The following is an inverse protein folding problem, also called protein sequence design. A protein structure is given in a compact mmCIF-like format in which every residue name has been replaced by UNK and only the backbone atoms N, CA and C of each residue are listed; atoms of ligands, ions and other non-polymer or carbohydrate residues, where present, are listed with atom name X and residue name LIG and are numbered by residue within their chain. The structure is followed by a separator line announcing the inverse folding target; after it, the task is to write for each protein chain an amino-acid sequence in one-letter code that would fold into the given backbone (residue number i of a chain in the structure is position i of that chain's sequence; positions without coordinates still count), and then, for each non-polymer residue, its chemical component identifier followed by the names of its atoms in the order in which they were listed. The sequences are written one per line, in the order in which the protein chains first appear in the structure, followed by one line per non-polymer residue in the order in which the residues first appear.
data_IF_127185746918
#
_entry.id   IF_127185746918
#
_cell.length_a   1.000
_cell.length_b   1.000
_cell.length_c   1.000
_cell.angle_alpha   90.00
_cell.angle_beta   90.00
_cell.angle_gamma   90.00
#
_symmetry.space_group_name_H-M   'P 1'
#
loop_
_entity.id
_entity.type
_entity.pdbx_description
1 polymer ?
#
# COMPACT_ATOMS: atom_id res chain seq x y z
N UNK A 1 10.11 2.34 9.87
CA UNK A 1 10.01 1.61 8.43
C UNK A 1 10.67 2.14 6.84
N UNK A 2 11.98 2.09 6.96
CA UNK A 2 12.74 2.02 5.74
C UNK A 2 11.99 0.56 4.67
N UNK A 3 11.00 1.16 3.83
CA UNK A 3 11.06 -0.07 2.99
C UNK A 3 11.81 0.18 1.86
N UNK A 4 12.91 -0.49 1.49
CA UNK A 4 13.81 -0.27 0.59
C UNK A 4 13.22 0.11 -1.10
N UNK A 5 13.55 0.95 -0.99
CA UNK A 5 13.26 1.42 -2.66
C UNK A 5 13.34 0.44 -3.52
N UNK A 6 12.33 -0.06 -3.22
CA UNK A 6 12.12 -1.49 -4.52
C UNK A 6 12.69 -0.69 -5.74
N UNK A 7 14.01 -1.04 -6.63
CA UNK A 7 14.27 0.06 -7.76
C UNK A 7 13.07 -0.42 -8.80
N UNK A 8 13.12 0.52 -9.66
CA UNK A 8 11.93 -0.21 -10.63
C UNK A 8 11.91 -1.45 -11.53
N UNK A 9 13.39 -1.54 -11.59
CA UNK A 9 14.03 -2.33 -12.40
C UNK A 9 13.97 -3.86 -11.86
N UNK A 10 13.80 -3.95 -10.19
CA UNK A 10 13.59 -5.04 -9.47
C UNK A 10 12.05 -5.70 -9.57
N UNK A 11 11.22 -4.64 -9.86
CA UNK A 11 9.64 -4.84 -10.15
C UNK A 11 9.74 -5.22 -11.47
N UNK A 12 10.43 -4.88 -12.78
CA UNK A 12 10.19 -5.20 -13.90
C UNK A 12 10.58 -6.47 -14.25
N UNK A 13 11.81 -7.26 -13.23
CA UNK A 13 12.55 -8.15 -13.16
C UNK A 13 12.12 -9.76 -12.55
N UNK A 14 10.46 -9.17 -11.95
CA UNK A 14 9.71 -9.95 -10.97
C UNK A 14 9.01 -11.43 -12.23
N UNK A 15 9.44 -12.54 -11.24
CA UNK A 15 8.97 -13.84 -12.12
C UNK A 15 7.31 -13.19 -12.33
N UNK A 16 6.40 -13.91 -13.16
CA UNK A 16 5.18 -14.03 -13.13
C UNK A 16 4.56 -14.28 -11.39
N UNK A 17 4.59 -15.09 -11.42
CA UNK A 17 4.21 -15.54 -9.64
C UNK A 17 4.87 -14.50 -8.51
N UNK A 18 5.62 -13.69 -8.66
CA UNK A 18 6.20 -12.97 -7.83
C UNK A 18 5.60 -11.55 -8.29
N UNK A 19 4.97 -11.58 -9.24
CA UNK A 19 4.17 -10.45 -9.61
C UNK A 19 3.22 -9.99 -8.85
N UNK A 20 2.58 -11.14 -8.89
CA UNK A 20 0.94 -11.36 -8.41
C UNK A 20 0.97 -11.23 -6.83
N UNK A 21 2.04 -11.71 -5.98
CA UNK A 21 2.17 -11.54 -5.43
C UNK A 21 2.52 -9.82 -4.56
N UNK A 22 3.14 -9.49 -5.20
CA UNK A 22 3.51 -7.88 -4.92
C UNK A 22 2.32 -7.32 -5.11
N UNK A 23 1.57 -7.44 -6.12
CA UNK A 23 0.35 -7.12 -6.74
C UNK A 23 -1.21 -7.42 -5.50
N UNK A 24 -0.98 -8.56 -4.90
CA UNK A 24 -1.57 -8.87 -3.79
C UNK A 24 -1.42 -7.82 -2.70
N UNK A 25 -0.29 -7.84 -2.13
CA UNK A 25 0.77 -6.84 -0.79
C UNK A 25 -0.15 -5.31 -1.08
N UNK A 26 0.28 -4.90 -2.78
CA UNK A 26 -0.18 -3.63 -3.35
C UNK A 26 -1.81 -3.07 -3.00
N UNK A 27 -2.59 -3.93 -2.89
CA UNK A 27 -3.96 -3.87 -3.17
C UNK A 27 -4.18 -3.78 -1.53
N UNK A 28 -3.54 -5.18 -0.54
CA UNK A 28 -3.95 -4.69 0.47
C UNK A 28 -3.69 -3.44 1.72
N UNK A 29 -2.59 -2.93 0.93
CA UNK A 29 -1.88 -2.18 1.53
C UNK A 29 -2.39 -0.48 1.24
N UNK A 30 -3.07 -1.01 0.23
CA UNK A 30 -3.83 0.51 -0.53
C UNK A 30 -5.13 0.24 0.41
N UNK A 31 -6.00 -0.28 0.42
CA UNK A 31 -6.98 -0.76 1.32
C UNK A 31 -6.97 0.26 2.67
N UNK A 32 -5.67 -0.13 3.27
CA UNK A 32 -5.36 -0.01 4.82
C UNK A 32 -5.27 1.25 4.87
N UNK A 33 -4.39 2.15 3.93
CA UNK A 33 -4.07 3.31 3.63
C UNK A 33 -5.82 4.05 3.41
N UNK A 34 -6.72 3.56 2.70
CA UNK A 34 -7.92 4.23 2.43
C UNK A 34 -8.82 4.15 3.86
N UNK A 35 -8.35 3.02 4.63
CA UNK A 35 -9.11 3.11 6.05
C UNK A 35 -8.46 4.25 6.34
N UNK A 36 -7.32 4.57 6.92
CA UNK A 36 -6.43 5.18 7.71
C UNK A 36 -7.17 6.78 7.94
N UNK A 37 -6.80 6.70 6.11
CA UNK A 37 -7.65 8.29 5.73
C UNK A 37 -9.47 8.56 6.79
N UNK A 38 -9.78 7.40 5.72
CA UNK A 38 -11.50 7.90 6.47
C UNK A 38 -11.58 8.11 7.99
N UNK A 39 -10.91 7.29 8.71
CA UNK A 39 -10.66 6.65 10.25
C UNK A 39 -10.23 8.64 10.72
N UNK A 40 -9.40 9.40 10.07
CA UNK A 40 -8.66 10.50 10.36
C UNK A 40 -9.78 11.40 9.97
N UNK A 41 -10.67 11.64 9.06
CA UNK A 41 -11.50 12.02 8.72
C UNK A 41 -12.74 12.21 9.58
N UNK A 42 -13.31 10.83 9.74
CA UNK A 42 -14.48 10.96 11.02
C UNK A 42 -13.84 11.60 12.12
N UNK A 43 -12.58 11.59 12.52
CA UNK A 43 -12.21 11.55 13.60
C UNK A 43 -12.10 13.23 14.06
N UNK A 44 -11.65 13.95 12.63
CA UNK A 44 -11.97 15.40 12.55
C UNK A 44 -13.25 16.08 12.68
N UNK A 45 -13.94 15.46 12.02
CA UNK A 45 -15.60 15.85 11.43
C UNK A 45 -16.18 15.68 13.50
N UNK A 46 -15.74 15.19 14.35
CA UNK A 46 -16.53 14.03 15.43
C UNK A 46 -15.66 15.03 16.58
N UNK A 47 -15.01 15.85 16.16
CA UNK A 47 -13.73 16.93 17.02
C UNK A 47 -14.10 18.49 17.00
N UNK A 48 -15.42 18.49 15.87
CA UNK A 48 -15.31 20.08 15.68
C UNK A 48 -16.82 20.56 16.16
#
# INVERSE_FOLDING_TARGET
MHHHKWHIEHIENLMPWEKEIYVTMLIDFLREEEKRMKDQQAAQQASG
#
